data_IF_798061607989
#
_entry.id   IF_798061607989
#
_cell.length_a   1.000
_cell.length_b   1.000
_cell.length_c   1.000
_cell.angle_alpha   90.00
_cell.angle_beta   90.00
_cell.angle_gamma   90.00
#
_symmetry.space_group_name_H-M   'P 1'
#
loop_
_entity.id
_entity.type
_entity.pdbx_description
1 polymer ?
#
# COMPACT_ATOMS: atom_id res chain seq x y z
N UNK A 1 12.10 -24.98 -22.30
CA UNK A 1 12.30 -23.81 -23.69
C UNK A 1 13.69 -23.99 -23.98
N UNK A 2 14.00 -24.15 -25.24
CA UNK A 2 15.70 -24.28 -25.62
C UNK A 2 16.46 -22.70 -25.83
N UNK A 3 17.07 -22.63 -24.98
CA UNK A 3 17.98 -21.28 -24.73
C UNK A 3 18.30 -20.56 -25.55
N UNK A 4 18.71 -20.85 -26.86
CA UNK A 4 19.34 -21.13 -28.47
C UNK A 4 18.59 -20.57 -29.31
N UNK A 5 16.99 -21.01 -29.54
CA UNK A 5 16.24 -21.37 -30.47
C UNK A 5 16.00 -20.05 -31.07
N UNK A 6 16.26 -19.02 -30.57
CA UNK A 6 16.17 -17.49 -31.49
C UNK A 6 17.33 -17.53 -32.44
N UNK A 7 18.14 -17.72 -32.11
CA UNK A 7 19.43 -17.71 -32.72
C UNK A 7 20.08 -18.99 -32.78
N UNK A 8 20.19 -20.07 -33.19
CA UNK A 8 21.08 -21.55 -32.45
C UNK A 8 21.82 -21.79 -33.35
N UNK A 9 22.61 -20.84 -34.46
CA UNK A 9 24.06 -21.05 -34.88
C UNK A 9 25.09 -20.28 -33.95
N UNK A 10 24.35 -19.26 -32.82
CA UNK A 10 25.23 -18.16 -32.34
C UNK A 10 25.93 -18.74 -31.12
N UNK A 11 27.01 -18.21 -30.97
CA UNK A 11 28.10 -18.84 -29.83
C UNK A 11 27.82 -17.85 -28.77
N UNK A 12 27.53 -18.27 -27.01
CA UNK A 12 27.36 -17.55 -26.40
C UNK A 12 28.29 -17.04 -25.92
N UNK A 13 27.95 -15.58 -25.37
CA UNK A 13 29.90 -14.83 -24.61
C UNK A 13 30.01 -15.71 -22.87
N UNK A 14 29.14 -16.95 -22.71
CA UNK A 14 29.55 -17.93 -21.74
C UNK A 14 30.38 -19.04 -22.52
N UNK A 15 31.86 -19.26 -21.93
CA UNK A 15 32.35 -20.01 -23.02
C UNK A 15 31.72 -21.46 -22.63
N UNK A 16 31.63 -22.46 -23.77
CA UNK A 16 30.86 -23.63 -23.68
C UNK A 16 29.39 -24.03 -23.93
N UNK A 17 28.67 -22.47 -24.27
CA UNK A 17 27.30 -22.36 -24.32
C UNK A 17 27.31 -21.58 -25.64
N UNK A 18 26.26 -22.22 -26.72
CA UNK A 18 25.73 -21.64 -27.50
C UNK A 18 26.17 -22.75 -29.17
N UNK A 19 25.76 -21.88 -30.33
CA UNK A 19 26.34 -22.85 -31.62
C UNK A 19 28.55 -22.09 -32.12
N UNK A 20 28.51 -22.61 -32.69
CA UNK A 20 29.91 -22.37 -33.75
C UNK A 20 30.00 -20.95 -34.00
N UNK A 21 29.16 -20.40 -34.48
CA UNK A 21 29.49 -19.01 -34.78
C UNK A 21 29.78 -17.79 -34.10
N UNK A 22 30.08 -16.76 -34.78
CA UNK A 22 30.01 -16.16 -33.11
C UNK A 22 28.76 -14.96 -33.85
N UNK A 23 28.32 -14.50 -32.58
CA UNK A 23 27.46 -13.07 -32.69
C UNK A 23 27.51 -12.10 -32.72
N UNK A 24 26.67 -11.13 -33.66
CA UNK A 24 26.61 -9.84 -33.72
C UNK A 24 26.83 -8.90 -33.01
N UNK A 25 26.21 -9.42 -32.02
CA UNK A 25 26.23 -8.42 -30.36
C UNK A 25 27.17 -9.33 -29.73
N UNK A 26 28.28 -8.39 -29.33
CA UNK A 26 29.63 -9.11 -28.35
C UNK A 26 28.97 -9.85 -26.93
N UNK A 27 27.58 -8.84 -26.90
CA UNK A 27 27.15 -9.11 -25.14
C UNK A 27 26.57 -10.34 -25.43
N UNK A 28 25.72 -10.58 -26.12
CA UNK A 28 24.66 -12.05 -26.86
C UNK A 28 25.20 -13.36 -25.44
N UNK A 29 24.62 -13.67 -24.78
CA UNK A 29 24.78 -15.13 -23.94
C UNK A 29 23.58 -15.98 -24.54
N UNK A 30 22.14 -15.79 -24.48
CA UNK A 30 21.42 -16.51 -24.83
C UNK A 30 19.93 -15.73 -25.35
N UNK A 31 19.19 -16.18 -26.40
CA UNK A 31 17.47 -15.48 -26.47
C UNK A 31 16.83 -16.80 -27.25
N UNK A 32 15.92 -17.16 -26.41
CA UNK A 32 14.39 -17.99 -26.44
C UNK A 32 13.73 -17.30 -27.78
N UNK A 33 13.09 -18.71 -27.97
CA UNK A 33 12.08 -17.98 -29.25
C UNK A 33 10.97 -17.57 -28.60
N UNK A 34 9.84 -16.92 -28.77
CA UNK A 34 9.06 -16.14 -28.75
C UNK A 34 8.19 -17.22 -28.52
N UNK A 35 7.50 -17.55 -27.10
CA UNK A 35 6.29 -18.67 -27.01
C UNK A 35 5.11 -18.22 -26.16
N UNK A 36 3.91 -18.17 -27.03
CA UNK A 36 2.52 -17.67 -26.08
C UNK A 36 2.47 -18.72 -24.72
N UNK A 37 1.90 -18.03 -23.87
CA UNK A 37 1.31 -17.99 -22.33
C UNK A 37 0.09 -17.72 -22.17
N UNK A 38 -0.46 -18.63 -21.56
CA UNK A 38 -1.65 -18.05 -21.17
C UNK A 38 -1.64 -17.09 -19.93
N UNK A 39 -2.90 -16.77 -19.14
CA UNK A 39 -2.31 -15.31 -18.47
C UNK A 39 -2.38 -16.43 -16.94
N UNK A 40 -1.19 -15.93 -17.18
CA UNK A 40 -0.50 -16.61 -15.52
C UNK A 40 0.74 -15.94 -14.92
N UNK A 41 1.35 -16.48 -13.61
CA UNK A 41 2.34 -15.68 -13.07
C UNK A 41 3.56 -17.19 -13.28
N UNK A 42 4.09 -16.65 -14.44
CA UNK A 42 5.45 -17.79 -15.33
C UNK A 42 6.83 -17.47 -13.99
N UNK A 43 6.81 -18.61 -14.26
CA UNK A 43 8.01 -18.79 -12.65
C UNK A 43 9.49 -19.61 -13.69
N UNK A 44 10.08 -18.46 -13.84
CA UNK A 44 11.36 -18.98 -14.98
C UNK A 44 12.65 -19.15 -14.07
N UNK A 45 13.20 -20.37 -14.14
CA UNK A 45 14.64 -20.82 -13.78
C UNK A 45 15.78 -20.94 -15.07
N UNK A 46 16.69 -20.30 -14.90
CA UNK A 46 17.87 -20.28 -15.56
C UNK A 46 18.52 -21.25 -14.68
N UNK A 47 18.85 -22.27 -15.51
CA UNK A 47 19.76 -23.17 -15.10
C UNK A 47 21.10 -23.44 -15.83
N UNK A 48 22.34 -23.13 -15.27
CA UNK A 48 23.74 -23.41 -16.30
C UNK A 48 24.35 -24.46 -15.16
N UNK A 49 24.93 -25.38 -15.89
CA UNK A 49 25.36 -26.69 -15.34
C UNK A 49 27.09 -26.29 -15.34
N UNK A 50 27.40 -26.81 -14.43
CA UNK A 50 29.24 -26.15 -14.23
C UNK A 50 29.32 -24.74 -14.30
N UNK A 51 28.71 -24.33 -13.68
CA UNK A 51 28.87 -22.88 -13.90
C UNK A 51 30.22 -22.72 -13.06
N UNK A 52 31.01 -21.43 -13.92
CA UNK A 52 32.34 -20.62 -13.06
C UNK A 52 32.29 -19.89 -13.38
N UNK A 53 33.21 -18.83 -13.13
CA UNK A 53 33.11 -17.26 -12.94
C UNK A 53 33.54 -16.83 -11.74
N UNK A 54 34.67 -15.60 -12.08
CA UNK A 54 34.80 -14.94 -10.77
C UNK A 54 34.27 -13.00 -11.21
N UNK A 55 34.12 -13.09 -12.66
CA UNK A 55 33.95 -11.68 -12.87
C UNK A 55 32.45 -11.60 -14.31
N UNK A 56 32.06 -10.85 -14.53
CA UNK A 56 31.01 -10.77 -15.11
C UNK A 56 29.47 -10.16 -14.69
N UNK A 57 29.21 -9.54 -15.27
CA UNK A 57 27.68 -8.84 -14.87
C UNK A 57 26.63 -9.43 -16.32
N UNK A 58 25.58 -10.28 -15.62
CA UNK A 58 24.91 -10.20 -17.02
C UNK A 58 23.06 -9.25 -16.31
N UNK A 59 22.32 -8.89 -17.61
CA UNK A 59 21.22 -8.66 -17.59
C UNK A 59 20.14 -9.41 -18.52
N UNK A 60 19.62 -10.09 -17.75
CA UNK A 60 18.32 -11.23 -18.41
C UNK A 60 17.22 -10.11 -18.18
N UNK A 61 16.65 -10.51 -19.32
CA UNK A 61 15.62 -9.39 -19.79
C UNK A 61 14.04 -10.33 -19.97
N UNK A 62 12.80 -10.38 -20.31
CA UNK A 62 11.81 -10.65 -20.97
C UNK A 62 10.84 -9.51 -21.66
N UNK A 63 11.24 -10.24 -22.26
CA UNK A 63 10.76 -9.69 -23.95
C UNK A 63 9.58 -9.82 -23.90
N UNK A 64 8.06 -8.69 -24.13
CA UNK A 64 6.54 -9.17 -24.84
C UNK A 64 6.96 -9.01 -26.42
N UNK A 65 5.87 -9.61 -26.68
CA UNK A 65 5.35 -9.32 -28.55
C UNK A 65 3.62 -10.03 -28.06
N UNK A 66 3.31 -8.68 -28.91
CA UNK A 66 2.06 -9.08 -29.24
C UNK A 66 1.43 -10.19 -30.24
N UNK A 67 0.73 -10.99 -29.96
CA UNK A 67 0.04 -12.22 -31.53
C UNK A 67 -0.31 -11.39 -32.38
N UNK A 68 -1.01 -10.62 -32.27
CA UNK A 68 -1.54 -9.69 -33.56
C UNK A 68 -0.82 -8.73 -34.05
N UNK A 69 0.48 -8.44 -33.95
CA UNK A 69 1.84 -7.52 -34.37
C UNK A 69 1.50 -6.43 -34.34
N UNK A 70 0.40 -5.84 -33.35
CA UNK A 70 0.33 -4.48 -33.22
C UNK A 70 1.17 -3.49 -32.74
N UNK A 71 2.30 -4.03 -32.46
CA UNK A 71 3.64 -3.07 -31.96
C UNK A 71 4.80 -4.12 -32.07
N UNK A 72 6.05 -3.73 -31.74
CA UNK A 72 7.04 -4.56 -31.70
C UNK A 72 7.23 -4.94 -30.39
N UNK A 73 8.29 -6.23 -30.28
CA UNK A 73 9.01 -6.70 -28.96
C UNK A 73 8.84 -5.38 -27.77
N UNK A 74 8.84 -5.67 -26.87
CA UNK A 74 9.16 -4.51 -25.92
C UNK A 74 9.67 -5.47 -24.39
N UNK A 75 10.47 -4.61 -23.92
CA UNK A 75 11.44 -5.28 -22.30
C UNK A 75 10.50 -5.04 -21.34
N UNK A 76 9.32 -5.98 -20.90
CA UNK A 76 8.75 -5.89 -19.62
C UNK A 76 8.87 -6.08 -18.40
N UNK A 77 10.54 -6.74 -18.32
CA UNK A 77 11.21 -6.89 -16.71
C UNK A 77 12.62 -7.35 -17.18
N UNK A 78 13.53 -7.09 -16.53
CA UNK A 78 14.48 -7.09 -16.07
C UNK A 78 15.32 -7.17 -15.17
N UNK A 79 16.53 -7.96 -15.24
CA UNK A 79 17.34 -7.91 -13.86
C UNK A 79 18.75 -8.19 -13.97
N UNK A 80 19.34 -7.25 -13.28
CA UNK A 80 21.27 -7.02 -13.73
C UNK A 80 21.03 -8.34 -12.52
N UNK A 81 22.05 -8.98 -12.59
CA UNK A 81 23.22 -10.16 -11.51
C UNK A 81 24.30 -9.87 -11.82
N UNK A 82 25.73 -10.35 -11.12
CA UNK A 82 26.67 -10.43 -11.12
C UNK A 82 26.86 -11.95 -10.82
N UNK A 83 27.64 -12.70 -12.11
CA UNK A 83 27.86 -14.22 -12.56
C UNK A 83 28.38 -14.85 -11.58
N UNK A 84 28.76 -14.35 -10.44
CA UNK A 84 29.36 -14.95 -9.21
C UNK A 84 28.20 -14.95 -8.23
N UNK A 85 27.36 -14.35 -8.71
CA UNK A 85 25.66 -14.67 -7.51
C UNK A 85 25.41 -16.11 -8.01
N UNK A 86 25.13 -16.02 -9.45
CA UNK A 86 24.41 -17.73 -9.89
C UNK A 86 25.35 -18.75 -10.00
N UNK A 87 26.61 -18.09 -9.52
CA UNK A 87 27.57 -18.97 -8.74
C UNK A 87 27.39 -19.71 -7.67
N UNK A 88 27.23 -18.87 -6.44
CA UNK A 88 26.83 -19.00 -5.28
C UNK A 88 25.65 -19.67 -4.84
N UNK A 89 24.66 -19.61 -6.21
CA UNK A 89 23.26 -20.28 -5.79
C UNK A 89 23.32 -21.64 -6.49
N UNK A 90 24.57 -22.34 -6.82
CA UNK A 90 24.60 -23.39 -7.40
C UNK A 90 24.54 -23.59 -9.08
N UNK A 91 24.58 -22.59 -9.59
CA UNK A 91 24.27 -22.32 -11.31
C UNK A 91 22.91 -21.92 -11.85
N UNK A 92 22.11 -21.64 -10.34
CA UNK A 92 20.99 -21.85 -10.63
C UNK A 92 19.89 -20.03 -10.36
N UNK A 93 19.64 -19.15 -11.02
CA UNK A 93 18.72 -18.36 -11.48
C UNK A 93 17.05 -18.48 -11.67
N UNK A 94 16.42 -17.88 -10.56
CA UNK A 94 14.98 -17.98 -10.72
C UNK A 94 14.74 -16.37 -10.44
N UNK A 95 13.61 -16.20 -11.31
CA UNK A 95 12.91 -14.93 -12.06
C UNK A 95 11.73 -15.02 -12.19
N UNK A 96 10.43 -13.77 -12.07
CA UNK A 96 9.38 -14.31 -12.48
C UNK A 96 8.46 -12.94 -12.61
N UNK A 97 7.47 -13.38 -14.15
CA UNK A 97 6.71 -12.46 -14.95
C UNK A 97 5.20 -12.90 -14.77
N UNK A 98 4.61 -11.62 -15.10
CA UNK A 98 2.66 -12.08 -15.58
C UNK A 98 2.69 -12.29 -17.00
N UNK A 99 2.24 -13.36 -17.31
CA UNK A 99 2.20 -13.58 -18.80
C UNK A 99 0.76 -13.13 -18.67
N UNK A 100 0.24 -12.60 -19.67
CA UNK A 100 -1.47 -12.12 -20.27
C UNK A 100 -1.73 -12.59 -21.85
N UNK A 101 -2.67 -13.07 -21.85
CA UNK A 101 -3.59 -13.43 -22.96
C UNK A 101 -2.99 -12.46 -24.23
N UNK A 102 -3.11 -13.01 -25.39
CA UNK A 102 -2.77 -12.40 -26.83
C UNK A 102 -1.20 -11.67 -26.61
N UNK A 103 -0.40 -12.18 -25.53
CA UNK A 103 0.89 -12.15 -26.29
C UNK A 103 1.99 -13.18 -26.41
N UNK A 104 3.10 -13.40 -26.52
CA UNK A 104 4.17 -13.91 -26.55
C UNK A 104 5.27 -13.43 -26.13
N UNK A 105 6.33 -14.26 -25.21
CA UNK A 105 7.13 -14.03 -24.14
C UNK A 105 8.69 -14.43 -24.82
N UNK A 106 9.70 -13.68 -24.96
CA UNK A 106 11.26 -14.57 -24.96
C UNK A 106 11.86 -13.86 -23.63
N UNK A 107 12.50 -14.92 -23.09
CA UNK A 107 14.03 -14.63 -22.49
C UNK A 107 15.41 -14.56 -22.94
N UNK A 108 15.77 -13.38 -22.81
CA UNK A 108 17.29 -12.77 -23.24
C UNK A 108 18.28 -13.03 -22.37
N UNK A 109 19.55 -13.26 -22.46
CA UNK A 109 20.87 -12.83 -21.63
C UNK A 109 21.73 -11.82 -22.89
N UNK A 110 22.73 -10.97 -21.96
CA UNK A 110 23.46 -10.10 -22.59
C UNK A 110 24.57 -9.91 -21.47
N UNK A 111 25.50 -9.92 -21.62
CA UNK A 111 26.91 -9.69 -20.47
C UNK A 111 27.61 -8.95 -21.09
N UNK A 112 27.72 -7.26 -20.71
CA UNK A 112 28.19 -6.12 -21.39
C UNK A 112 29.88 -5.76 -20.51
N UNK A 113 30.07 -6.26 -19.57
CA UNK A 113 31.51 -6.71 -18.73
C UNK A 113 32.09 -7.52 -19.14
N UNK A 114 33.97 -7.55 -18.88
CA UNK A 114 34.60 -8.39 -19.27
C UNK A 114 34.29 -10.08 -17.90
N UNK A 115 34.05 -10.74 -18.39
CA UNK A 115 33.69 -12.25 -17.99
C UNK A 115 35.05 -13.30 -18.53
N UNK A 116 34.87 -14.12 -17.52
CA UNK A 116 35.77 -15.28 -17.37
C UNK A 116 34.75 -16.67 -17.23
N UNK A 117 33.13 -16.20 -17.58
CA UNK A 117 32.49 -17.26 -17.13
C UNK A 117 32.62 -18.11 -18.18
N UNK A 118 32.34 -19.82 -17.94
CA UNK A 118 32.12 -21.00 -18.68
C UNK A 118 30.92 -21.87 -17.60
N UNK A 119 30.27 -22.55 -19.08
CA UNK A 119 29.36 -23.53 -18.07
C UNK A 119 29.32 -24.70 -19.40
N UNK A 120 28.95 -26.27 -18.45
CA UNK A 120 29.03 -27.08 -19.62
C UNK A 120 27.76 -27.01 -20.33
N UNK A 121 26.35 -26.88 -19.76
CA UNK A 121 24.98 -26.25 -20.49
C UNK A 121 24.12 -25.68 -19.84
N UNK A 122 23.52 -25.26 -20.39
CA UNK A 122 22.67 -24.07 -19.78
C UNK A 122 21.06 -24.64 -20.03
N UNK A 123 19.93 -24.29 -19.31
CA UNK A 123 18.81 -24.72 -19.59
C UNK A 123 17.87 -23.87 -18.77
N UNK A 124 16.73 -24.21 -19.88
CA UNK A 124 15.56 -22.99 -18.86
C UNK A 124 14.37 -23.59 -19.21
N UNK A 125 13.68 -23.84 -17.77
CA UNK A 125 12.36 -23.94 -17.49
C UNK A 125 11.38 -23.20 -17.31
N UNK A 126 10.27 -23.16 -17.80
CA UNK A 126 9.10 -22.42 -17.37
C UNK A 126 7.93 -23.04 -16.51
N UNK A 127 7.60 -22.51 -15.51
CA UNK A 127 6.88 -23.49 -14.75
C UNK A 127 5.51 -22.20 -14.55
N UNK A 128 4.96 -22.25 -15.45
CA UNK A 128 3.44 -21.72 -15.70
C UNK A 128 2.34 -21.70 -14.81
N UNK A 129 1.97 -21.46 -13.35
CA UNK A 129 1.13 -21.32 -12.47
C UNK A 129 -0.17 -20.68 -13.11
N UNK A 130 -0.85 -21.58 -14.14
CA UNK A 130 -2.27 -21.05 -14.55
C UNK A 130 -3.21 -20.17 -13.76
N UNK A 131 -3.11 -18.95 -13.66
CA UNK A 131 -3.91 -18.02 -12.44
C UNK A 131 -5.11 -18.69 -12.81
N UNK A 132 -6.06 -19.23 -12.19
CA UNK A 132 -7.60 -19.54 -12.19
C UNK A 132 -8.22 -18.20 -11.73
N UNK A 133 -8.68 -17.09 -12.27
CA UNK A 133 -8.64 -15.89 -11.61
C UNK A 133 -10.08 -15.77 -10.86
N UNK A 134 -10.95 -16.85 -11.35
CA UNK A 134 -12.30 -17.28 -11.08
C UNK A 134 -11.93 -17.93 -9.00
N UNK A 135 -11.12 -18.74 -9.54
CA UNK A 135 -10.63 -19.81 -8.10
C UNK A 135 -9.60 -18.37 -7.37
N UNK A 136 -8.75 -17.62 -6.96
CA UNK A 136 -8.35 -16.99 -6.96
C UNK A 136 -9.02 -15.78 -6.41
N UNK A 137 -9.89 -15.19 -7.17
CA UNK A 137 -10.91 -14.03 -6.73
C UNK A 137 -11.58 -14.75 -5.53
N UNK A 138 -12.37 -15.71 -6.05
CA UNK A 138 -13.06 -17.09 -4.96
C UNK A 138 -12.51 -16.80 -3.65
N UNK A 139 -10.82 -17.50 -3.78
CA UNK A 139 -10.50 -17.97 -2.38
C UNK A 139 -10.13 -16.47 -1.47
N UNK A 140 -9.40 -15.38 -2.64
CA UNK A 140 -9.56 -13.85 -1.85
C UNK A 140 -10.76 -13.61 -1.27
N UNK A 141 -11.74 -13.72 -2.00
CA UNK A 141 -13.19 -13.18 -1.49
C UNK A 141 -13.34 -14.07 -0.14
N UNK A 142 -12.95 -15.48 -0.12
CA UNK A 142 -13.76 -16.15 0.56
C UNK A 142 -12.48 -15.96 1.88
N UNK A 143 -11.49 -15.37 1.80
CA UNK A 143 -10.29 -15.32 3.17
C UNK A 143 -10.91 -14.36 4.12
N UNK A 144 -11.14 -14.91 5.08
CA UNK A 144 -12.01 -14.12 6.11
C UNK A 144 -10.50 -13.49 6.62
N UNK A 145 -10.59 -12.27 7.45
CA UNK A 145 -9.17 -12.17 8.74
C UNK A 145 -9.06 -13.15 9.35
N UNK A 146 -7.77 -13.37 9.72
CA UNK A 146 -7.75 -14.30 11.20
C UNK A 146 -7.11 -13.11 12.44
N UNK A 147 -7.40 -12.14 11.72
CA UNK A 147 -6.41 -10.75 13.09
C UNK A 147 -8.30 -10.38 13.57
N UNK A 148 -7.75 -9.57 14.55
CA UNK A 148 -8.44 -8.59 15.66
C UNK A 148 -10.02 -9.49 15.88
N UNK A 149 -9.91 -10.74 16.30
CA UNK A 149 -10.89 -12.07 16.78
C UNK A 149 -10.91 -11.07 18.16
N UNK A 150 -10.21 -9.95 18.48
CA UNK A 150 -10.79 -9.49 20.26
C UNK A 150 -11.88 -8.86 19.39
N UNK A 151 -12.85 -8.87 20.55
CA UNK A 151 -14.61 -8.58 20.20
C UNK A 151 -14.77 -7.11 19.29
N UNK A 152 -15.10 -6.97 18.98
CA UNK A 152 -16.27 -6.16 18.21
C UNK A 152 -17.12 -6.66 18.64
N UNK A 153 -17.75 -5.64 19.73
CA UNK A 153 -18.99 -6.15 20.67
C UNK A 153 -20.38 -5.05 19.73
N UNK A 154 -21.05 -5.25 18.85
CA UNK A 154 -22.44 -5.10 18.28
C UNK A 154 -23.08 -4.30 19.39
N UNK A 155 -22.65 -2.82 19.15
CA UNK A 155 -22.96 -1.91 20.48
C UNK A 155 -24.88 -2.06 19.84
N UNK A 156 -25.21 -1.68 20.81
CA UNK A 156 -27.01 -2.16 20.46
C UNK A 156 -27.65 -0.52 20.23
N UNK A 157 -26.78 0.54 20.49
CA UNK A 157 -27.03 1.61 19.75
C UNK A 157 -25.97 2.35 18.66
N UNK A 158 -26.39 2.93 17.98
CA UNK A 158 -25.01 3.62 16.89
C UNK A 158 -24.47 4.89 17.42
N UNK A 159 -24.99 5.50 18.34
CA UNK A 159 -24.53 6.52 18.88
C UNK A 159 -24.55 6.49 20.51
N UNK A 160 -23.08 6.59 21.11
CA UNK A 160 -23.00 6.73 22.75
C UNK A 160 -23.09 8.39 23.11
N UNK A 161 -23.34 8.43 24.02
CA UNK A 161 -22.56 9.36 25.59
C UNK A 161 -21.72 9.40 26.06
N UNK A 162 -20.97 10.24 26.68
CA UNK A 162 -19.74 9.73 27.28
C UNK A 162 -18.16 10.27 26.88
N UNK A 163 -17.63 10.02 27.60
CA UNK A 163 -15.67 10.86 27.24
C UNK A 163 -15.35 9.68 25.66
N UNK A 164 -14.83 10.51 25.07
CA UNK A 164 -13.85 10.03 23.82
C UNK A 164 -12.63 9.03 24.52
N UNK A 165 -12.13 8.47 24.38
CA UNK A 165 -10.92 7.66 24.97
C UNK A 165 -10.42 7.04 23.92
N UNK A 166 -8.90 6.77 23.79
CA UNK A 166 -7.86 6.06 23.25
C UNK A 166 -7.58 4.58 23.80
N UNK A 167 -8.00 4.69 25.31
CA UNK A 167 -8.21 3.24 25.60
C UNK A 167 -9.06 2.40 25.25
N UNK A 168 -10.33 2.41 25.17
CA UNK A 168 -11.38 1.83 24.16
C UNK A 168 -12.24 2.61 23.42
N UNK A 169 -10.71 2.55 22.13
CA UNK A 169 -11.29 3.72 21.35
C UNK A 169 -12.95 3.37 19.90
N UNK A 170 -13.64 4.47 20.08
CA UNK A 170 -14.89 3.99 18.85
C UNK A 170 -14.58 5.35 17.78
N UNK A 171 -15.62 5.34 16.89
CA UNK A 171 -15.80 6.49 16.20
C UNK A 171 -16.16 7.41 16.90
N UNK A 172 -15.29 8.14 16.81
CA UNK A 172 -14.83 9.58 17.90
C UNK A 172 -14.11 10.83 17.55
N UNK A 173 -15.01 12.13 18.25
CA UNK A 173 -13.75 13.28 17.79
C UNK A 173 -12.96 13.47 18.94
N UNK A 174 -11.47 14.33 18.30
CA UNK A 174 -10.51 14.71 18.92
C UNK A 174 -11.01 15.59 20.16
N UNK A 175 -10.63 15.12 21.31
CA UNK A 175 -10.48 15.70 22.64
C UNK A 175 -9.36 16.18 23.66
N UNK A 176 -9.00 17.23 24.22
CA UNK A 176 -7.91 17.53 25.20
C UNK A 176 -7.26 16.71 26.23
N UNK A 177 -8.38 15.64 26.79
CA UNK A 177 -8.19 14.50 27.33
C UNK A 177 -7.57 13.14 27.29
N UNK A 178 -7.48 13.22 26.11
CA UNK A 178 -6.94 12.00 25.03
C UNK A 178 -5.32 12.01 25.15
N UNK A 179 -5.23 13.62 24.96
CA UNK A 179 -3.58 13.34 24.75
C UNK A 179 -2.68 13.11 26.16
N UNK A 180 -3.57 13.06 26.77
CA UNK A 180 -3.23 12.88 28.50
C UNK A 180 -3.41 11.57 29.02
N UNK A 181 -3.50 10.48 28.11
CA UNK A 181 -4.21 9.08 28.33
C UNK A 181 -3.13 8.45 28.53
N UNK A 182 -2.58 7.00 28.98
CA UNK A 182 -1.21 6.50 29.00
C UNK A 182 -0.70 5.77 27.09
N UNK A 183 -1.99 5.76 26.98
CA UNK A 183 -2.03 5.01 25.18
C UNK A 183 -1.48 6.16 24.48
N UNK A 184 -1.72 7.32 24.38
CA UNK A 184 -0.98 8.16 24.11
C UNK A 184 0.36 8.64 24.17
N UNK A 185 0.66 8.73 24.93
CA UNK A 185 2.71 8.39 25.49
C UNK A 185 3.24 7.45 25.24
N UNK A 186 2.41 6.16 24.88
CA UNK A 186 3.07 4.96 24.37
C UNK A 186 3.21 4.92 23.16
N UNK A 187 2.59 5.46 22.30
CA UNK A 187 2.62 5.79 20.63
C UNK A 187 3.51 6.65 20.54
N UNK A 188 3.45 7.79 20.94
CA UNK A 188 4.71 8.61 20.80
C UNK A 188 6.31 8.29 21.12
N UNK A 189 5.76 6.81 22.14
CA UNK A 189 7.23 6.56 22.29
C UNK A 189 7.60 5.61 21.02
N UNK A 190 6.83 5.10 20.66
CA UNK A 190 7.19 3.73 19.34
C UNK A 190 7.46 4.47 18.10
N UNK A 191 6.45 6.08 18.41
CA UNK A 191 6.81 6.90 16.54
C UNK A 191 7.96 7.43 16.85
N UNK A 192 8.99 7.40 17.92
CA UNK A 192 9.74 8.31 17.88
C UNK A 192 9.77 10.15 18.24
N UNK A 193 8.28 9.87 18.25
CA UNK A 193 7.73 11.61 17.98
C UNK A 193 7.52 12.49 19.29
N UNK A 194 8.19 13.70 19.60
CA UNK A 194 7.61 14.37 20.81
C UNK A 194 6.27 14.29 21.05
N UNK A 195 5.90 14.59 22.21
CA UNK A 195 4.27 14.93 22.26
C UNK A 195 3.66 16.83 22.49
N UNK A 196 2.83 16.66 21.28
CA UNK A 196 2.46 17.88 20.54
C UNK A 196 0.69 17.79 20.66
N UNK A 197 0.37 18.77 21.20
CA UNK A 197 -1.24 18.94 21.33
C UNK A 197 -1.63 19.49 20.25
N UNK A 198 -1.08 18.87 19.04
CA UNK A 198 -2.17 18.73 17.74
C UNK A 198 -2.58 17.81 17.17
N UNK A 199 -3.81 18.02 16.64
CA UNK A 199 -4.73 17.25 15.99
C UNK A 199 -3.84 15.96 15.25
N UNK A 200 -3.40 16.25 14.35
CA UNK A 200 -2.86 15.29 13.18
C UNK A 200 -1.90 14.48 14.11
N UNK A 201 -1.40 14.58 15.14
CA UNK A 201 -0.29 13.49 16.21
C UNK A 201 -1.28 12.89 16.52
N UNK A 202 -2.52 13.04 17.52
CA UNK A 202 -4.11 12.82 17.62
C UNK A 202 -4.61 11.47 16.12
N UNK A 203 -4.80 11.91 14.93
CA UNK A 203 -4.97 10.84 14.00
C UNK A 203 -4.03 10.04 14.51
N UNK A 204 -2.57 10.06 13.82
CA UNK A 204 -2.14 9.09 13.67
C UNK A 204 -1.72 8.04 14.94
N UNK A 205 -2.19 8.87 16.07
CA UNK A 205 -2.12 7.73 17.80
C UNK A 205 -3.43 6.83 17.79
N UNK A 206 -4.00 7.95 16.96
CA UNK A 206 -5.85 7.21 17.29
C UNK A 206 -5.94 6.24 15.96
N UNK A 207 -5.58 5.83 14.98
CA UNK A 207 -4.98 5.00 13.78
C UNK A 207 -4.46 3.72 14.99
N UNK A 208 -3.30 4.03 15.09
CA UNK A 208 -2.67 2.82 15.14
C UNK A 208 -3.07 2.19 16.62
N UNK A 209 -3.58 3.07 17.71
CA UNK A 209 -4.45 2.65 18.40
C UNK A 209 -5.77 1.61 18.57
N UNK A 210 -6.31 2.52 17.60
CA UNK A 210 -7.69 1.47 16.80
C UNK A 210 -6.97 0.53 16.54
N UNK A 211 -5.99 0.22 15.60
CA UNK A 211 -5.84 -1.27 14.98
C UNK A 211 -5.05 -2.21 15.72
N UNK A 212 -4.14 -1.89 16.61
CA UNK A 212 -4.24 -2.65 18.12
C UNK A 212 -5.21 -3.02 19.03
N UNK A 213 -6.32 -2.49 19.15
CA UNK A 213 -7.28 -2.69 20.21
C UNK A 213 -7.72 -3.68 19.61
N UNK A 214 -8.24 -3.34 18.33
CA UNK A 214 -9.11 -4.41 17.36
C UNK A 214 -8.34 -5.46 17.03
N UNK A 215 -7.51 -5.83 17.73
CA UNK A 215 -5.86 -6.77 17.08
C UNK A 215 -5.61 -6.97 16.13
N UNK A 216 -5.78 -6.16 14.93
CA UNK A 216 -5.25 -5.94 13.85
C UNK A 216 -3.76 -5.93 13.49
N UNK A 217 -3.15 -5.30 14.23
CA UNK A 217 -1.62 -4.72 14.35
C UNK A 217 -0.84 -6.23 15.04
N UNK A 218 -0.58 -6.54 13.75
CA UNK A 218 0.14 -8.05 14.17
C UNK A 218 1.23 -8.68 13.32
N UNK A 219 2.32 -9.25 13.61
CA UNK A 219 2.99 -9.96 12.88
C UNK A 219 2.15 -10.61 11.28
N UNK A 220 2.40 -10.06 10.01
CA UNK A 220 1.77 -11.06 9.18
C UNK A 220 0.29 -10.29 8.27
N UNK A 221 -0.46 -9.29 8.88
CA UNK A 221 -1.35 -8.26 8.26
C UNK A 221 -1.25 -7.93 7.41
N UNK A 222 -1.98 -7.67 6.77
CA UNK A 222 -1.68 -6.72 5.74
C UNK A 222 -2.89 -5.78 5.83
N UNK A 223 -1.97 -4.52 5.59
CA UNK A 223 -2.66 -2.63 5.43
C UNK A 223 -2.76 -2.32 4.48
N UNK A 224 -3.40 -1.58 4.15
CA UNK A 224 -3.44 -0.50 3.01
C UNK A 224 -3.62 0.68 3.54
N UNK A 225 -3.22 1.94 3.14
CA UNK A 225 -3.16 3.41 3.79
C UNK A 225 -3.17 3.99 1.93
N UNK A 226 -4.35 5.03 2.63
CA UNK A 226 -4.71 5.96 1.58
C UNK A 226 -4.56 7.25 1.34
N UNK A 227 -3.51 7.77 0.75
CA UNK A 227 -3.19 9.71 0.86
C UNK A 227 -2.19 9.70 1.80
N UNK A 228 -1.46 8.53 2.07
CA UNK A 228 -0.33 8.21 3.25
C UNK A 228 0.44 9.48 3.24
N UNK A 229 0.54 10.42 2.40
CA UNK A 229 1.43 11.55 2.63
C UNK A 229 3.07 10.98 3.23
N UNK A 230 3.97 11.67 3.81
CA UNK A 230 5.02 11.66 4.64
C UNK A 230 4.76 10.89 5.90
N UNK A 231 3.52 10.76 6.26
CA UNK A 231 3.21 10.21 7.84
C UNK A 231 4.29 8.69 8.35
N UNK A 232 4.27 8.40 9.46
CA UNK A 232 5.34 7.72 10.25
C UNK A 232 4.26 6.50 9.79
N UNK A 233 2.98 5.96 9.88
CA UNK A 233 2.51 5.14 10.03
C UNK A 233 2.85 3.69 9.20
N UNK A 234 2.91 3.98 7.92
CA UNK A 234 3.71 2.84 7.06
C UNK A 234 4.97 2.36 7.76
N UNK A 235 6.00 3.08 8.45
CA UNK A 235 6.79 2.43 8.89
C UNK A 235 6.45 1.89 10.35
N UNK A 236 6.26 2.55 11.08
CA UNK A 236 5.37 2.00 12.51
C UNK A 236 4.75 0.38 12.60
N UNK A 237 4.04 0.29 11.44
CA UNK A 237 3.23 -0.81 11.41
C UNK A 237 4.30 -2.24 10.47
N UNK A 238 5.08 -1.68 9.98
CA UNK A 238 5.94 -2.67 9.51
C UNK A 238 6.89 -2.91 10.32
N UNK A 239 7.17 -2.31 11.32
CA UNK A 239 8.55 -3.09 12.46
C UNK A 239 7.44 -3.76 13.38
N UNK A 240 6.01 -3.27 13.74
CA UNK A 240 5.04 -4.22 14.19
C UNK A 240 5.47 -5.82 12.89
N UNK A 241 5.51 -5.87 12.29
CA UNK A 241 5.99 -7.02 11.27
C UNK A 241 4.45 -7.17 10.49
N UNK A 242 3.47 -6.18 10.00
CA UNK A 242 2.88 -5.89 9.32
C UNK A 242 2.96 -5.84 7.74
N UNK A 243 2.41 -6.35 6.62
CA UNK A 243 2.50 -6.03 5.26
C UNK A 243 1.97 -4.78 4.58
N UNK A 244 2.55 -3.80 4.21
CA UNK A 244 1.83 -2.48 4.03
C UNK A 244 2.04 -2.22 2.42
N UNK A 245 1.15 -1.79 1.92
CA UNK A 245 1.16 -1.47 0.90
C UNK A 245 0.14 0.42 1.09
N UNK A 246 1.30 1.09 0.87
CA UNK A 246 0.81 2.67 1.50
C UNK A 246 0.56 2.94 -0.45
N UNK A 247 -0.26 4.14 -0.65
CA UNK A 247 -0.81 4.68 -1.59
C UNK A 247 -1.36 6.23 -1.65
N UNK A 248 -0.83 7.14 -2.32
CA UNK A 248 -0.93 8.56 -2.74
C UNK A 248 -1.32 8.96 -4.19
N UNK A 249 -1.74 9.74 -4.35
CA UNK A 249 -1.85 10.69 -5.53
C UNK A 249 -0.54 9.89 -6.18
N UNK A 250 -0.50 10.19 -7.89
CA UNK A 250 0.55 10.81 -8.88
C UNK A 250 1.62 11.84 -8.60
N UNK A 251 3.09 11.95 -8.76
CA UNK A 251 3.27 13.18 -8.05
C UNK A 251 3.13 14.93 -9.58
N UNK A 252 2.67 13.92 -10.82
CA UNK A 252 2.64 15.05 -11.89
C UNK A 252 0.64 14.91 -11.79
N UNK A 253 0.17 14.51 -10.96
CA UNK A 253 -1.28 15.08 -10.73
C UNK A 253 -1.48 16.42 -10.66
N UNK A 254 -2.63 17.35 -11.19
CA UNK A 254 -2.41 18.62 -10.61
C UNK A 254 -3.35 18.74 -9.45
N UNK A 255 -3.71 17.76 -8.82
CA UNK A 255 -4.33 18.00 -7.54
C UNK A 255 -3.50 17.58 -6.27
N UNK A 256 -1.88 16.87 -6.30
CA UNK A 256 -1.05 16.67 -5.96
C UNK A 256 -0.21 18.27 -5.46
N UNK A 257 -0.37 19.20 -6.03
CA UNK A 257 0.27 20.39 -6.08
C UNK A 257 0.43 21.02 -5.10
N UNK A 258 -1.08 20.99 -4.61
CA UNK A 258 -0.90 22.14 -2.70
C UNK A 258 -0.08 20.97 -1.65
N UNK A 259 -0.04 19.80 -2.02
CA UNK A 259 0.61 18.99 -1.29
C UNK A 259 2.08 18.56 -1.13
N UNK A 260 2.63 18.52 -2.40
CA UNK A 260 4.01 18.76 -3.33
C UNK A 260 4.38 20.13 -2.86
N UNK A 261 3.82 21.35 -2.66
CA UNK A 261 4.20 22.67 -1.83
C UNK A 261 3.80 22.63 -0.69
N UNK A 262 3.83 21.76 0.19
CA UNK A 262 3.46 21.93 1.61
C UNK A 262 4.69 20.32 2.28
N UNK A 263 5.24 19.84 1.09
CA UNK A 263 5.94 18.74 1.48
C UNK A 263 5.75 17.44 2.34
N UNK A 264 4.17 17.31 2.16
CA UNK A 264 2.86 16.75 2.86
C UNK A 264 2.75 15.51 2.06
N UNK A 265 3.28 14.86 0.47
CA UNK A 265 2.76 13.76 -0.69
C UNK A 265 4.24 13.40 -0.46
N UNK A 266 3.74 11.93 -0.40
CA UNK A 266 4.96 10.70 -0.74
C UNK A 266 4.65 10.67 -2.44
N UNK A 267 6.30 10.55 -3.50
CA UNK A 267 6.80 10.97 -4.28
C UNK A 267 6.89 9.12 -4.11
N UNK A 268 7.32 8.80 -2.71
CA UNK A 268 7.86 7.22 -3.11
C UNK A 268 8.38 6.33 -2.57
N UNK A 269 8.71 5.10 -2.01
CA UNK A 269 9.33 4.58 -0.73
C UNK A 269 10.20 5.54 0.01
N UNK A 270 11.40 6.12 -0.45
CA UNK A 270 12.11 6.81 0.34
C UNK A 270 11.33 7.85 1.58
N UNK A 271 10.32 8.51 1.14
CA UNK A 271 10.02 9.57 1.79
C UNK A 271 9.38 8.96 2.81
N UNK A 272 8.87 7.50 3.26
CA UNK A 272 8.02 6.93 4.02
C UNK A 272 9.13 6.43 4.88
N UNK A 273 10.31 6.27 4.81
CA UNK A 273 11.40 5.73 5.95
C UNK A 273 11.43 6.65 6.93
N UNK A 274 11.57 5.71 8.05
CA UNK A 274 11.72 6.14 9.47
C UNK A 274 12.66 5.07 10.37
N UNK A 275 14.01 5.06 9.48
CA UNK A 275 14.57 4.75 10.23
C UNK A 275 14.78 4.02 11.67
N UNK A 276 14.55 5.07 12.79
CA UNK A 276 14.06 5.19 14.20
C UNK A 276 13.22 4.42 14.22
N UNK A 277 12.03 4.13 13.47
CA UNK A 277 11.20 2.96 14.02
C UNK A 277 10.91 2.50 13.52
N UNK A 278 11.36 1.84 12.56
CA UNK A 278 11.89 0.70 11.85
C UNK A 278 13.03 0.96 10.58
N UNK A 279 13.82 -0.26 11.22
CA UNK A 279 15.50 -0.60 10.01
C UNK A 279 14.96 -0.82 9.27
N UNK A 280 15.70 -0.30 8.04
CA UNK A 280 15.90 0.27 6.63
C UNK A 280 15.01 -1.80 6.13
N UNK A 281 16.35 -2.98 6.24
CA UNK A 281 15.68 -3.51 6.20
C UNK A 281 14.57 -4.67 6.69
N UNK A 282 13.61 -4.28 7.24
CA UNK A 282 12.47 -5.05 7.92
C UNK A 282 11.38 -3.42 7.01
N UNK A 283 11.63 -2.45 6.93
CA UNK A 283 10.97 -1.63 6.07
C UNK A 283 11.26 -1.79 4.53
N UNK A 284 12.14 -2.46 3.82
CA UNK A 284 12.10 -2.87 2.33
C UNK A 284 11.55 -3.94 2.35
N UNK A 285 11.39 -5.14 3.17
CA UNK A 285 10.45 -6.12 3.41
C UNK A 285 9.15 -6.27 3.24
N UNK A 286 8.27 -5.06 3.91
CA UNK A 286 7.50 -5.01 4.82
C UNK A 286 6.24 -4.08 3.93
N UNK A 287 7.09 -3.11 3.61
CA UNK A 287 6.48 -2.04 2.88
C UNK A 287 6.58 -2.02 0.92
N UNK A 288 5.44 -1.64 0.23
CA UNK A 288 5.23 -1.18 -0.31
C UNK A 288 4.50 0.29 -1.31
N UNK A 289 4.99 0.66 -2.35
CA UNK A 289 4.04 1.97 -2.28
C UNK A 289 3.55 1.80 -4.01
N UNK A 290 2.47 2.57 -4.12
CA UNK A 290 1.77 2.38 -5.35
C UNK A 290 0.95 4.01 -5.65
N UNK A 291 1.40 4.55 -6.69
CA UNK A 291 0.32 5.44 -6.75
C UNK A 291 -1.51 4.83 -7.01
N UNK A 292 -2.33 5.56 -6.72
CA UNK A 292 -3.74 5.28 -6.75
C UNK A 292 -4.44 6.44 -6.71
N UNK A 293 -5.67 6.99 -7.09
CA UNK A 293 -6.88 7.77 -7.04
C UNK A 293 -7.57 7.25 -5.57
N UNK A 294 -8.18 7.51 -4.54
CA UNK A 294 -9.53 7.68 -3.94
C UNK A 294 -10.59 7.88 -4.55
N UNK A 295 -10.74 8.20 -5.42
CA UNK A 295 -11.97 8.43 -6.03
C UNK A 295 -12.44 7.32 -7.35
N UNK A 296 -11.52 6.30 -7.50
CA UNK A 296 -11.08 5.47 -8.73
C UNK A 296 -10.20 4.24 -8.05
N UNK A 297 -10.31 3.83 -6.62
CA UNK A 297 -9.42 2.63 -6.47
C UNK A 297 -9.45 1.61 -7.21
N UNK A 298 -7.79 0.91 -7.36
CA UNK A 298 -7.80 0.02 -8.23
C UNK A 298 -8.39 -1.35 -7.83
N UNK A 299 -9.39 -1.83 -9.37
CA UNK A 299 -10.17 -3.02 -8.38
C UNK A 299 -9.03 -4.58 -8.08
N UNK A 300 -7.93 -4.05 -8.44
CA UNK A 300 -7.31 -5.52 -7.49
C UNK A 300 -6.74 -4.73 -6.08
N UNK A 301 -6.74 -4.04 -5.67
CA UNK A 301 -6.18 -3.77 -3.93
C UNK A 301 -7.54 -4.50 -2.97
N UNK A 302 -7.71 -5.75 -3.16
CA UNK A 302 -8.17 -6.57 -2.09
C UNK A 302 -7.45 -7.64 -1.28
N UNK A 303 -8.28 -7.76 -0.07
CA UNK A 303 -7.18 -9.11 0.57
C UNK A 303 -6.89 -8.18 1.81
N UNK A 304 -7.28 -7.42 2.27
CA UNK A 304 -6.21 -6.59 3.26
C UNK A 304 -7.09 -6.82 4.65
N UNK A 305 -6.19 -6.86 5.58
CA UNK A 305 -7.15 -6.66 6.85
C UNK A 305 -6.73 -5.98 7.30
N UNK A 306 -6.31 -4.57 7.00
CA UNK A 306 -7.34 -3.29 7.64
C UNK A 306 -6.82 -2.04 6.55
N UNK A 307 -7.64 -1.39 6.46
CA UNK A 307 -6.97 0.25 5.41
C UNK A 307 -7.04 1.40 6.67
N UNK A 308 -6.59 2.16 6.12
CA UNK A 308 -6.73 3.67 6.88
C UNK A 308 -6.38 4.67 6.13
N UNK A 309 -6.94 6.16 6.34
CA UNK A 309 -6.31 7.22 6.18
C UNK A 309 -6.18 8.32 7.20
N UNK A 310 -5.29 9.59 6.92
CA UNK A 310 -5.53 10.51 8.00
C UNK A 310 -5.46 11.71 7.43
N UNK A 311 -6.60 12.57 7.83
CA UNK A 311 -6.85 13.50 6.95
C UNK A 311 -6.64 13.72 5.30
N UNK A 312 -7.49 12.24 4.93
CA UNK A 312 -7.09 12.83 3.17
C UNK A 312 -8.38 12.66 2.48
N UNK A 313 -9.73 12.23 3.21
CA UNK A 313 -10.90 12.25 2.29
C UNK A 313 -11.75 13.18 1.95
N UNK A 314 -11.40 14.34 2.66
CA UNK A 314 -11.84 15.57 2.59
C UNK A 314 -11.52 16.89 1.53
N UNK A 315 -10.45 16.26 0.79
CA UNK A 315 -9.66 16.38 0.23
C UNK A 315 -10.00 15.71 -1.39
N UNK A 316 -11.01 15.51 -1.79
CA UNK A 316 -11.83 14.52 -2.51
C UNK A 316 -12.66 15.57 -3.55
N UNK A 317 -13.00 16.75 -3.13
CA UNK A 317 -13.64 16.92 -4.18
C UNK A 317 -14.93 17.59 -3.61
N UNK A 318 -15.80 16.79 -2.87
CA UNK A 318 -16.88 16.52 -2.01
C UNK A 318 -17.49 16.24 -1.27
N UNK A 319 -18.33 16.30 -0.55
CA UNK A 319 -18.70 15.28 0.95
C UNK A 319 -18.60 14.10 0.34
N UNK A 320 -19.91 14.01 -0.64
CA UNK A 320 -20.44 12.67 -0.99
C UNK A 320 -18.72 11.83 -1.68
N UNK A 321 -18.05 12.59 -2.69
CA UNK A 321 -16.76 11.71 -2.78
C UNK A 321 -15.78 10.84 -1.68
N UNK A 322 -15.66 12.01 -0.41
CA UNK A 322 -15.27 11.03 0.87
C UNK A 322 -16.03 10.34 1.22
N UNK A 323 -17.80 10.28 1.20
CA UNK A 323 -18.39 8.86 2.02
C UNK A 323 -17.97 7.95 0.87
N UNK A 324 -18.42 8.16 -0.37
CA UNK A 324 -17.94 7.18 -1.18
C UNK A 324 -16.49 6.67 -1.25
N UNK A 325 -15.29 6.88 -0.90
CA UNK A 325 -14.35 6.13 -0.51
C UNK A 325 -14.09 5.58 0.55
N UNK A 326 -15.01 6.12 1.29
CA UNK A 326 -15.04 5.44 2.80
C UNK A 326 -15.70 4.20 2.88
N UNK A 327 -16.95 3.92 1.60
CA UNK A 327 -17.45 3.11 1.21
C UNK A 327 -16.51 2.32 0.57
N UNK A 328 -16.00 2.36 -0.32
CA UNK A 328 -14.92 1.68 -1.32
C UNK A 328 -13.36 1.15 -0.57
N UNK A 329 -12.94 1.85 0.31
CA UNK A 329 -12.16 0.75 1.47
C UNK A 329 -12.46 0.23 2.09
N UNK A 330 -13.92 0.09 2.37
CA UNK A 330 -14.36 -0.87 3.28
C UNK A 330 -14.56 -2.44 2.10
N UNK A 331 -14.62 -1.86 0.73
CA UNK A 331 -14.29 -3.15 -0.27
C UNK A 331 -13.07 -3.74 -0.65
N UNK A 332 -11.86 -3.00 -0.03
CA UNK A 332 -10.38 -3.34 -0.03
C UNK A 332 -10.08 -4.30 1.05
N UNK A 333 -11.32 -4.62 2.01
CA UNK A 333 -10.95 -5.54 3.09
C UNK A 333 -11.44 -7.31 3.21
N UNK A 334 -10.42 -7.94 3.94
CA UNK A 334 -11.25 -9.23 3.65
C UNK A 334 -12.57 -9.36 5.00
N UNK A 335 -13.17 -10.17 4.72
CA UNK A 335 -14.51 -10.19 5.57
C UNK A 335 -13.67 -10.11 7.14
N UNK A 336 -14.16 -9.40 7.71
CA UNK A 336 -13.80 -8.98 9.55
C UNK A 336 -12.20 -8.00 9.41
N UNK A 337 -12.18 -7.54 8.48
CA UNK A 337 -10.91 -6.51 8.51
C UNK A 337 -11.48 -5.08 8.76
N UNK A 338 -10.56 -4.22 9.40
CA UNK A 338 -11.19 -3.05 9.76
C UNK A 338 -10.29 -1.52 8.69
N UNK A 339 -11.77 -1.09 8.58
CA UNK A 339 -11.58 0.71 8.17
C UNK A 339 -11.11 1.63 9.42
N UNK A 340 -9.79 2.09 9.26
CA UNK A 340 -9.84 3.39 10.47
C UNK A 340 -9.47 4.46 9.47
N UNK A 341 -10.14 5.48 9.49
CA UNK A 341 -10.17 6.86 8.78
C UNK A 341 -10.33 8.01 9.48
N UNK A 342 -9.70 8.92 9.26
CA UNK A 342 -9.86 10.35 9.65
C UNK A 342 -10.17 11.87 8.91
N UNK A 343 -10.98 12.68 9.90
CA UNK A 343 -11.36 13.58 8.61
C UNK A 343 -11.84 14.91 9.64
N UNK A 344 -11.98 15.95 8.97
CA UNK A 344 -12.58 16.89 9.13
C UNK A 344 -14.00 16.97 9.64
N UNK A 345 -14.49 17.32 11.35
CA UNK A 345 -15.56 17.45 11.75
C UNK A 345 -16.41 18.96 12.00
N UNK A 346 -17.16 19.38 11.33
CA UNK A 346 -17.82 20.46 11.52
C UNK A 346 -18.39 20.55 13.09
N UNK A 347 -17.76 21.57 13.33
CA UNK A 347 -18.46 21.57 14.82
C UNK A 347 -19.39 22.66 14.96
N UNK A 348 -20.11 23.61 14.13
CA UNK A 348 -20.68 24.82 14.17
C UNK A 348 -21.81 24.68 13.72
N UNK A 349 -21.95 23.54 12.92
CA UNK A 349 -23.44 23.45 12.18
C UNK A 349 -23.61 21.90 11.80
N UNK A 350 -25.06 21.95 11.99
CA UNK A 350 -24.77 20.27 11.23
C UNK A 350 -25.76 20.40 10.18
N UNK A 351 -26.26 21.57 9.44
CA UNK A 351 -26.05 21.73 7.70
C UNK A 351 -25.59 22.62 7.18
N UNK A 352 -25.11 23.98 7.38
CA UNK A 352 -24.58 24.97 6.47
C UNK A 352 -23.06 24.22 6.99
N UNK A 353 -21.84 23.75 5.93
CA UNK A 353 -20.96 23.38 5.80
C UNK A 353 -19.94 23.69 4.50
N UNK A 354 -18.98 23.56 3.70
CA UNK A 354 -18.31 23.65 3.00
C UNK A 354 -18.25 22.64 2.35
N UNK A 355 -19.01 21.75 1.01
CA UNK A 355 -19.34 20.48 1.00
C UNK A 355 -19.10 20.30 -0.21
N UNK A 356 -18.36 21.22 -0.87
CA UNK A 356 -17.52 20.80 -2.38
C UNK A 356 -16.15 21.74 -2.44
N UNK A 357 -15.08 21.63 -2.84
CA UNK A 357 -13.73 22.71 -3.26
C UNK A 357 -12.75 21.62 -3.12
N UNK A 358 -11.58 22.16 -2.13
CA UNK A 358 -10.25 21.70 -2.05
C UNK A 358 -10.41 21.00 -0.53
N UNK A 359 -11.24 21.42 0.40
CA UNK A 359 -11.20 20.82 1.40
C UNK A 359 -12.37 20.68 2.22
N UNK A 360 -13.16 19.87 2.12
CA UNK A 360 -14.46 20.03 2.59
C UNK A 360 -14.67 19.74 3.96
N UNK A 361 -15.60 19.92 4.78
CA UNK A 361 -16.08 19.64 6.32
C UNK A 361 -17.25 19.03 6.76
N UNK A 362 -16.54 18.01 7.21
CA UNK A 362 -18.11 16.82 7.44
C UNK A 362 -19.19 17.23 8.47
N UNK A 363 -20.48 16.85 8.56
CA UNK A 363 -21.21 17.06 9.40
C UNK A 363 -22.01 15.85 10.26
N UNK A 364 -22.24 15.98 11.19
CA UNK A 364 -22.60 14.31 12.57
C UNK A 364 -24.02 13.93 10.97
N UNK A 365 -24.50 14.77 10.88
CA UNK A 365 -25.69 13.62 9.61
C UNK A 365 -25.40 13.46 8.40
N UNK A 366 -23.84 13.49 8.06
CA UNK A 366 -23.42 12.84 6.74
C UNK A 366 -22.56 11.47 7.61
N UNK A 367 -21.76 11.38 8.76
CA UNK A 367 -21.48 10.38 9.30
C UNK A 367 -22.64 9.26 10.30
N UNK A 368 -23.92 10.06 10.69
CA UNK A 368 -24.95 9.16 10.69
C UNK A 368 -25.61 8.52 9.55
N UNK A 369 -25.45 9.33 8.65
CA UNK A 369 -26.12 8.99 7.65
C UNK A 369 -25.07 7.29 6.96
N UNK A 370 -23.57 7.99 6.58
CA UNK A 370 -22.92 6.93 6.12
C UNK A 370 -22.84 5.81 7.41
N UNK A 371 -23.13 5.79 8.48
CA UNK A 371 -23.25 4.68 9.32
C UNK A 371 -24.38 3.72 8.85
N UNK A 372 -25.67 4.04 9.00
CA UNK A 372 -27.15 3.94 8.14
C UNK A 372 -26.25 2.71 7.48
N UNK A 373 -26.15 3.21 6.08
CA UNK A 373 -25.55 2.95 4.91
C UNK A 373 -24.85 1.80 5.19
N UNK A 374 -23.67 1.67 5.26
CA UNK A 374 -22.38 0.60 5.93
C UNK A 374 -23.41 -0.58 6.78
N UNK A 375 -24.03 -0.03 7.88
CA UNK A 375 -25.23 -0.90 8.45
C UNK A 375 -26.04 -2.10 7.79
N UNK A 376 -26.47 -1.22 6.69
CA UNK A 376 -27.48 -1.70 5.93
C UNK A 376 -26.93 -2.69 5.03
N UNK A 377 -25.58 -2.68 4.16
CA UNK A 377 -24.74 -3.84 3.91
C UNK A 377 -24.09 -4.19 4.36
N UNK A 378 -24.64 -4.59 5.68
CA UNK A 378 -24.40 -6.04 6.64
C UNK A 378 -22.68 -5.04 6.98
N UNK A 379 -22.31 -4.39 7.40
CA UNK A 379 -20.96 -4.37 7.60
C UNK A 379 -21.34 -3.68 8.87
N UNK A 380 -19.95 -3.96 9.76
CA UNK A 380 -20.12 -2.89 11.33
C UNK A 380 -19.55 -1.71 11.51
N UNK A 381 -19.98 -0.82 11.84
CA UNK A 381 -19.47 0.64 12.35
C UNK A 381 -19.66 0.63 13.94
N UNK A 382 -18.51 1.19 14.45
CA UNK A 382 -17.86 1.37 15.62
C UNK A 382 -18.74 2.27 16.30
N UNK A 383 -19.39 2.52 17.48
CA UNK A 383 -20.27 3.64 18.43
C UNK A 383 -19.99 4.65 18.08
N UNK A 384 -20.87 5.70 17.74
CA UNK A 384 -20.23 7.07 17.86
C UNK A 384 -20.26 7.93 18.47
N UNK A 385 -19.25 8.57 19.27
CA UNK A 385 -19.21 9.78 20.29
C UNK A 385 -18.83 10.88 19.31
N UNK A 386 -19.48 12.27 19.95
CA UNK A 386 -19.30 13.22 19.64
C UNK A 386 -18.92 13.85 20.53
N UNK A 387 -17.97 13.35 21.07
CA UNK A 387 -17.56 14.80 22.39
C UNK A 387 -16.78 15.39 22.24
N UNK A 388 -16.99 16.87 22.15
CA UNK A 388 -16.16 17.81 22.24
C UNK A 388 -15.35 18.01 23.75
N UNK A 389 -15.34 17.29 24.63
CA UNK A 389 -14.34 17.90 25.31
C UNK A 389 -14.63 19.09 26.62
N UNK A 390 -14.12 19.22 27.70
CA UNK A 390 -14.89 20.00 28.96
C UNK A 390 -13.46 20.77 29.01
N UNK A 391 -12.25 21.02 28.85
CA UNK A 391 -11.14 21.64 29.29
C UNK A 391 -10.85 23.33 28.67
N UNK A 392 -10.17 23.37 29.20
CA UNK A 392 -10.16 25.16 28.31
C UNK A 392 -9.36 24.78 26.91
N UNK A 393 -8.50 23.95 26.78
CA UNK A 393 -7.99 23.81 25.50
C UNK A 393 -8.91 22.84 24.47
N UNK A 394 -10.26 22.50 24.92
CA UNK A 394 -11.41 21.79 24.21
C UNK A 394 -11.83 23.06 23.92
N UNK A 395 -11.83 24.10 24.61
CA UNK A 395 -12.77 25.60 24.32
C UNK A 395 -12.06 26.27 23.43
N UNK A 396 -10.91 26.63 23.18
CA UNK A 396 -9.34 27.12 22.29
C UNK A 396 -9.84 26.95 21.14
N UNK A 397 -10.08 28.06 20.07
CA UNK A 397 -10.33 27.96 18.62
C UNK A 397 -9.09 28.53 17.77
N UNK A 398 -8.24 27.48 17.43
CA UNK A 398 -7.04 28.22 16.70
C UNK A 398 -7.59 28.97 15.47
N UNK A 399 -6.96 30.20 15.10
CA UNK A 399 -7.47 31.10 14.09
C UNK A 399 -6.09 31.39 13.43
N UNK A 400 -5.98 31.52 11.66
CA UNK A 400 -5.11 32.37 11.14
C UNK A 400 -4.27 33.19 12.07
N UNK A 401 -3.11 33.50 11.79
CA UNK A 401 -2.13 32.26 11.22
C UNK A 401 -2.48 31.07 12.80
N UNK A 402 -2.05 30.08 12.34
CA UNK A 402 -2.36 28.97 13.30
C UNK A 402 -1.47 28.49 13.76
N UNK A 403 -1.55 27.98 15.58
CA UNK A 403 -0.13 27.84 16.22
C UNK A 403 0.03 26.37 16.14
N UNK A 404 1.58 26.54 16.55
CA UNK A 404 2.07 24.92 16.31
C UNK A 404 1.45 24.21 17.61
N UNK A 405 0.95 24.59 18.61
CA UNK A 405 0.85 24.07 19.92
C UNK A 405 -0.34 23.54 20.58
N UNK A 406 -1.47 24.26 20.25
CA UNK A 406 -2.58 23.91 20.52
C UNK A 406 -3.62 24.23 19.27
N UNK A 407 -3.48 23.07 18.46
CA UNK A 407 -4.59 22.71 17.87
C UNK A 407 -5.50 21.83 17.49
N UNK A 408 -5.75 21.60 18.50
CA UNK A 408 -7.24 20.46 18.57
C UNK A 408 -8.48 20.99 17.75
N UNK A 409 -9.06 21.86 17.91
CA UNK A 409 -9.83 22.89 17.19
C UNK A 409 -9.68 24.24 16.65
N UNK A 410 -9.56 24.22 15.11
CA UNK A 410 -9.71 25.62 14.62
C UNK A 410 -10.92 26.31 13.49
N UNK A 411 -10.37 27.30 13.14
CA UNK A 411 -11.83 28.06 12.32
C UNK A 411 -11.19 27.80 10.71
N UNK A 412 -12.04 26.82 10.06
CA UNK A 412 -11.58 26.63 8.39
C UNK A 412 -12.92 27.51 8.13
N UNK A 413 -12.70 29.13 6.78
CA UNK A 413 -13.50 29.39 6.53
C UNK A 413 -13.86 30.04 7.99
N UNK A 414 -15.50 30.10 7.55
CA UNK A 414 -16.21 30.16 8.89
C UNK A 414 -16.74 29.18 9.87
N UNK A 415 -16.26 27.87 9.77
CA UNK A 415 -16.20 27.18 10.90
C UNK A 415 -15.62 26.75 11.46
N UNK A 416 -15.93 26.34 12.88
CA UNK A 416 -14.69 25.87 13.66
C UNK A 416 -15.33 23.83 13.27
N UNK A 417 -13.84 23.54 13.49
CA UNK A 417 -13.61 22.02 12.96
C UNK A 417 -12.91 21.49 13.64
N UNK A 418 -12.29 19.82 13.87
CA UNK A 418 -11.99 19.00 14.49
C UNK A 418 -11.83 17.65 13.77
N UNK A 419 -10.66 16.89 14.27
CA UNK A 419 -10.55 15.86 13.97
C UNK A 419 -11.55 15.11 14.10
N UNK A 420 -12.11 13.57 13.04
CA UNK A 420 -13.09 12.55 13.62
C UNK A 420 -12.60 11.52 13.14
N UNK A 421 -12.50 10.83 14.02
CA UNK A 421 -12.08 9.10 13.30
C UNK A 421 -13.73 8.22 13.07
N UNK A 422 -13.70 8.12 12.22
CA UNK A 422 -14.64 6.70 11.79
C UNK A 422 -13.92 5.42 12.09
N UNK A 423 -14.62 3.97 12.43
CA UNK A 423 -14.20 2.40 12.21
C UNK A 423 -15.55 1.98 11.70
N UNK A 424 -14.79 1.12 10.56
CA UNK A 424 -15.86 -0.01 9.97
C UNK A 424 -15.51 -1.30 10.02
N UNK A 425 -15.52 -2.17 10.52
CA UNK A 425 -15.32 -3.43 10.22
C UNK A 425 -16.33 -4.46 8.97
N UNK A 426 -15.90 -5.15 7.91
CA UNK A 426 -15.88 -5.16 6.90
C UNK A 426 -16.88 -6.47 7.55
N UNK A 427 -18.20 -6.49 6.58
CA UNK A 427 -18.88 -7.91 7.29
C UNK A 427 -18.72 -8.98 6.43
N UNK A 428 -19.06 -9.98 6.53
CA UNK A 428 -19.47 -11.42 5.99
C UNK A 428 -20.25 -11.22 4.47
N UNK A 429 -20.42 -10.27 4.38
CA UNK A 429 -21.43 -10.63 3.06
C UNK A 429 -20.98 -9.61 1.51
#
# INVERSE_FOLDING_TARGET
>A
MGPFDFWPPRSSRIQGLGGSEPSEDPAYVFHTRYVSLESSTVRCSLVFTGLTATLGSMIVRVNALPLDGSRPAETIKTWPIAVKEIVAAGGTMRLTFDAVDGMQYAVLGHLYTETDAIAQSFTILLDAAVRQPHFEQQVEAARKSIFGQRVFRRASRLLAHGKATLADPVSQTCTASQFNEPAYDQWLERLKLAKHRHRKQWEFVYILQTLERYGMLKAGARGLGFGVGIEPLPAAMAAIGCSIVATDLAADDVRSRDWTLTNQHSEGLDQLRYPEICPNDVFDRNVAFRVADMNAIPADLRGFDFTWSSCAYEHLGSIEAGLDFVRNAVQCLNPGGLAVHTTELNLTSNDATIDSGGTVLFRRRDFERLAVDLVSRGHFVAQIKYDLGDTQQDAYVDVPPYSADNHLKLALGQYVTTSFGIIVRRGDR
#
